data_IF_580426601536
#
_entry.id   IF_580426601536
#
_cell.length_a   1.000
_cell.length_b   1.000
_cell.length_c   1.000
_cell.angle_alpha   90.00
_cell.angle_beta   90.00
_cell.angle_gamma   90.00
#
_symmetry.space_group_name_H-M   'P 1'
#
loop_
_entity.id
_entity.type
_entity.pdbx_description
1 polymer ?
#
# COMPACT_ATOMS: atom_id res chain seq x y z
N UNK A 1 10.34 -10.17 -12.12
CA UNK A 1 8.66 -9.29 -12.43
C UNK A 1 9.15 -7.66 -12.80
N UNK A 2 8.58 -7.74 -13.89
CA UNK A 2 9.32 -5.97 -14.89
C UNK A 2 8.48 -5.12 -13.95
N UNK A 3 9.63 -3.91 -13.91
CA UNK A 3 9.41 -2.96 -13.36
C UNK A 3 7.87 -2.21 -13.32
N UNK A 4 7.59 -2.33 -14.83
CA UNK A 4 6.34 -1.99 -14.93
C UNK A 4 5.38 -2.01 -14.42
N UNK A 5 5.07 -3.67 -14.22
CA UNK A 5 4.01 -4.64 -13.54
C UNK A 5 4.23 -4.54 -12.36
N UNK A 6 5.46 -4.04 -11.55
CA UNK A 6 5.62 -4.10 -10.18
C UNK A 6 5.08 -2.91 -9.72
N UNK A 7 5.18 -1.69 -9.99
CA UNK A 7 4.66 -0.27 -10.15
C UNK A 7 2.92 -0.66 -10.31
N UNK A 8 2.44 -0.91 -11.28
CA UNK A 8 1.03 -1.65 -11.47
C UNK A 8 0.43 -1.89 -10.53
N UNK A 9 1.00 -3.24 -9.68
CA UNK A 9 0.14 -4.15 -8.83
C UNK A 9 0.09 -3.01 -7.26
N UNK A 10 1.21 -1.83 -7.55
CA UNK A 10 1.39 -1.01 -6.17
C UNK A 10 0.24 -0.47 -6.23
N UNK A 11 0.20 0.02 -7.43
CA UNK A 11 -1.14 1.29 -7.35
C UNK A 11 -2.32 0.54 -7.53
N UNK A 12 -2.60 -0.80 -7.90
CA UNK A 12 -3.65 -1.05 -7.68
C UNK A 12 -4.21 -1.24 -6.17
N UNK A 13 -3.27 -1.78 -5.42
CA UNK A 13 -3.05 -2.25 -4.04
C UNK A 13 -3.08 -0.79 -3.17
N UNK A 14 -3.05 0.41 -3.29
CA UNK A 14 -3.01 1.48 -3.01
C UNK A 14 -4.81 1.76 -2.91
N UNK A 15 -5.80 1.04 -3.87
CA UNK A 15 -7.25 1.52 -3.64
C UNK A 15 -7.68 1.12 -2.54
N UNK A 16 -7.85 0.26 -1.83
CA UNK A 16 -8.43 0.01 0.03
C UNK A 16 -7.64 0.24 0.48
N UNK A 17 -6.59 1.05 0.36
CA UNK A 17 -5.97 2.23 1.46
C UNK A 17 -6.75 3.78 0.87
N UNK A 18 -6.80 3.82 -0.25
CA UNK A 18 -7.79 5.13 -0.24
C UNK A 18 -9.30 4.94 -0.07
N UNK A 19 -9.68 3.59 -0.05
CA UNK A 19 -11.59 3.41 0.33
C UNK A 19 -11.36 3.83 2.10
N UNK A 20 -10.59 2.88 2.67
CA UNK A 20 -9.92 3.54 3.89
C UNK A 20 -9.91 4.63 4.56
N UNK A 21 -9.12 5.33 3.69
CA UNK A 21 -8.44 6.71 4.40
C UNK A 21 -9.70 7.61 4.09
N UNK A 22 -10.67 7.65 3.40
CA UNK A 22 -12.02 8.46 2.95
C UNK A 22 -13.49 8.45 4.08
N UNK A 23 -13.31 6.67 4.16
CA UNK A 23 -14.32 6.61 5.39
C UNK A 23 -13.81 7.31 6.65
N UNK A 24 -12.68 6.65 7.49
CA UNK A 24 -12.12 6.81 8.33
C UNK A 24 -11.60 8.29 8.67
N UNK A 25 -11.10 8.96 7.60
CA UNK A 25 -10.27 10.34 7.78
C UNK A 25 -10.87 11.07 7.23
N UNK A 26 -12.17 11.29 6.46
CA UNK A 26 -12.63 11.94 5.83
C UNK A 26 -11.86 13.32 5.48
N UNK A 27 -10.74 13.01 4.78
CA UNK A 27 -10.32 14.22 3.74
C UNK A 27 -11.13 14.95 2.66
N UNK A 28 -10.27 16.34 2.62
CA UNK A 28 -11.15 17.13 1.78
C UNK A 28 -11.33 16.05 0.14
N UNK A 29 -11.71 16.80 -0.74
CA UNK A 29 -11.59 16.21 -1.99
C UNK A 29 -10.75 16.37 -2.66
N UNK A 30 -9.84 17.44 -3.07
CA UNK A 30 -8.97 17.62 -3.08
C UNK A 30 -7.44 16.40 -3.10
N UNK A 31 -7.27 15.54 -2.27
CA UNK A 31 -6.91 14.94 -1.41
C UNK A 31 -7.08 13.35 -2.39
N UNK A 32 -8.57 13.02 -1.96
CA UNK A 32 -8.69 11.83 -3.31
C UNK A 32 -8.86 11.76 -4.63
N UNK A 33 -8.56 13.26 -5.47
CA UNK A 33 -8.35 13.70 -6.91
C UNK A 33 -6.83 13.49 -6.90
N UNK A 34 -6.35 14.05 -5.95
CA UNK A 34 -4.34 13.80 -5.98
C UNK A 34 -3.78 12.25 -6.12
N UNK A 35 -4.66 11.51 -4.80
CA UNK A 35 -4.08 10.61 -4.87
C UNK A 35 -4.79 9.50 -5.95
N UNK A 36 -6.32 9.51 -6.91
CA UNK A 36 -6.99 8.85 -7.98
C UNK A 36 -6.02 9.31 -8.89
N UNK A 37 -5.76 9.98 -9.04
CA UNK A 37 -4.42 10.63 -10.31
C UNK A 37 -3.49 10.11 -10.38
N UNK A 38 -2.80 9.67 -9.56
CA UNK A 38 -1.41 8.87 -9.08
C UNK A 38 -1.92 7.54 -9.75
N UNK A 39 -3.07 7.25 -9.24
CA UNK A 39 -3.76 5.74 -9.34
C UNK A 39 -4.10 5.59 -10.69
N UNK A 40 -4.57 6.50 -11.48
CA UNK A 40 -4.75 6.65 -12.98
C UNK A 40 -3.53 6.67 -14.04
N UNK A 41 -2.50 6.22 -13.15
CA UNK A 41 -1.08 6.33 -14.17
C UNK A 41 -1.12 4.70 -14.37
N UNK A 42 -1.61 3.72 -13.81
CA UNK A 42 -1.51 2.44 -13.77
C UNK A 42 -2.39 2.33 -14.87
N UNK A 43 -3.21 3.19 -15.95
CA UNK A 43 -3.57 2.88 -17.14
C UNK A 43 -3.00 3.43 -17.97
N UNK A 44 -2.04 3.46 -18.28
CA UNK A 44 -0.99 3.95 -18.93
C UNK A 44 0.19 2.81 -19.10
N UNK A 45 0.29 1.97 -18.32
CA UNK A 45 1.11 1.25 -18.21
C UNK A 45 0.65 0.08 -18.66
N UNK A 46 -0.40 -0.35 -18.22
CA UNK A 46 -1.24 -1.58 -18.83
C UNK A 46 -2.71 -0.77 -19.28
N UNK A 47 -2.62 -0.80 -20.74
CA UNK A 47 -3.83 -0.09 -21.27
C UNK A 47 -4.41 -1.58 -21.52
N UNK A 48 -6.21 -1.81 -20.87
CA UNK A 48 -6.89 -3.24 -20.71
C UNK A 48 -8.22 -2.52 -20.62
N UNK A 49 -9.07 -2.90 -21.13
CA UNK A 49 -10.57 -2.37 -21.08
C UNK A 49 -10.87 -2.63 -19.18
N UNK A 50 -10.49 -3.46 -18.91
CA UNK A 50 -10.96 -3.93 -17.72
C UNK A 50 -10.39 -2.80 -16.38
N UNK A 51 -8.69 -2.59 -16.63
CA UNK A 51 -7.93 -1.87 -16.03
C UNK A 51 -9.20 0.06 -16.07
N UNK A 52 -9.37 -0.02 -17.31
CA UNK A 52 -9.81 1.25 -17.51
C UNK A 52 -11.43 1.34 -16.78
N UNK A 53 -12.13 0.15 -16.86
CA UNK A 53 -13.73 0.24 -16.31
C UNK A 53 -13.65 0.13 -14.49
N UNK A 54 -12.70 -0.24 -14.13
CA UNK A 54 -11.90 -0.39 -12.83
C UNK A 54 -12.00 0.99 -12.03
N UNK A 55 -10.76 1.65 -12.68
CA UNK A 55 -10.24 3.32 -12.55
C UNK A 55 -11.88 4.37 -12.34
N UNK A 56 -12.46 3.88 -13.89
CA UNK A 56 -13.18 4.91 -14.02
C UNK A 56 -14.89 4.42 -12.76
N UNK A 57 -14.99 3.13 -12.09
CA UNK A 57 -15.96 2.96 -11.22
C UNK A 57 -14.98 3.56 -9.74
N UNK A 58 -13.94 3.86 -9.97
CA UNK A 58 -13.58 4.11 -8.20
C UNK A 58 -13.32 6.18 -8.30
N UNK A 59 -13.45 6.41 -9.80
CA UNK A 59 -13.66 7.97 -10.05
C UNK A 59 -15.17 7.78 -9.73
N UNK A 60 -16.08 7.46 -10.07
CA UNK A 60 -17.20 7.49 -9.47
C UNK A 60 -18.00 7.07 -8.22
N UNK A 61 -17.05 6.56 -7.85
CA UNK A 61 -17.33 6.35 -6.37
C UNK A 61 -17.15 7.74 -5.28
N UNK A 62 -15.58 8.33 -5.92
CA UNK A 62 -15.67 9.78 -4.90
C UNK A 62 -16.27 11.00 -5.11
N UNK A 63 -17.35 10.68 -6.44
CA UNK A 63 -18.05 12.29 -6.07
C UNK A 63 -19.48 11.60 -5.81
N UNK A 64 -19.51 10.17 -5.33
CA UNK A 64 -21.26 9.78 -4.93
C UNK A 64 -21.22 10.36 -2.76
N UNK A 65 -22.18 10.69 -2.88
CA UNK A 65 -22.17 11.26 -1.70
C UNK A 65 -22.83 10.02 -0.50
N UNK A 66 -23.49 8.75 -0.82
CA UNK A 66 -24.12 7.97 -0.62
C UNK A 66 -23.17 6.84 0.12
N UNK A 67 -22.97 6.86 1.35
CA UNK A 67 -21.85 6.30 2.09
C UNK A 67 -21.28 4.70 1.54
N UNK A 68 -23.13 4.31 1.84
CA UNK A 68 -22.98 2.38 1.17
C UNK A 68 -22.45 2.05 -0.32
N UNK A 69 -22.88 3.04 -1.31
CA UNK A 69 -22.89 2.96 -2.73
C UNK A 69 -21.32 2.62 -2.78
N UNK A 70 -20.93 4.17 -1.93
CA UNK A 70 -19.29 4.76 -2.30
C UNK A 70 -18.59 3.59 -1.99
N UNK A 71 -18.33 2.69 -0.62
CA UNK A 71 -18.07 1.21 -0.41
C UNK A 71 -18.03 0.25 -1.47
N UNK A 72 -19.47 -0.15 -1.65
CA UNK A 72 -19.55 -1.45 -2.96
C UNK A 72 -18.62 -0.92 -3.93
N UNK A 73 -18.66 0.00 -4.56
CA UNK A 73 -18.28 0.27 -5.48
C UNK A 73 -16.25 0.67 -5.79
N UNK A 74 -15.59 1.11 -4.22
CA UNK A 74 -14.13 0.25 -4.29
C UNK A 74 -14.40 -0.73 -3.91
N UNK A 75 -14.91 -1.35 -3.45
CA UNK A 75 -15.15 -3.21 -3.27
C UNK A 75 -14.77 -3.76 -4.39
N UNK A 76 -15.87 -3.50 -5.69
CA UNK A 76 -16.27 -3.94 -7.08
C UNK A 76 -15.03 -3.82 -7.70
N UNK A 77 -14.32 -2.20 -7.69
CA UNK A 77 -13.15 -1.77 -8.46
C UNK A 77 -11.78 -2.92 -8.37
N UNK A 78 -11.58 -2.88 -6.61
CA UNK A 78 -10.43 -3.40 -6.14
C UNK A 78 -10.60 -5.01 -6.28
N UNK A 79 -11.80 -5.92 -6.53
CA UNK A 79 -12.27 -7.14 -7.03
C UNK A 79 -11.63 -7.31 -8.41
N UNK A 80 -12.33 -6.73 -9.25
CA UNK A 80 -12.06 -6.35 -10.79
C UNK A 80 -10.51 -6.18 -10.81
N UNK A 81 -10.18 -5.36 -10.43
CA UNK A 81 -8.30 -5.34 -11.03
C UNK A 81 -7.32 -6.87 -10.27
N UNK A 82 -8.03 -6.75 -8.95
CA UNK A 82 -7.06 -7.79 -8.43
C UNK A 82 -7.67 -9.43 -9.71
N UNK A 83 -9.11 -9.36 -10.02
CA UNK A 83 -9.37 -10.59 -11.17
C UNK A 83 -9.01 -10.41 -12.28
N UNK A 84 -7.66 -9.19 -12.92
CA UNK A 84 -7.12 -8.60 -14.02
C UNK A 84 -5.54 -9.35 -13.69
N UNK A 85 -5.18 -9.02 -12.30
CA UNK A 85 -3.88 -8.97 -12.02
C UNK A 85 -3.64 -10.50 -11.53
N UNK A 86 -4.85 -11.52 -11.27
CA UNK A 86 -4.54 -13.04 -11.15
C UNK A 86 -4.54 -13.73 -12.59
N UNK A 87 -5.37 -13.49 -13.60
CA UNK A 87 -5.53 -14.02 -14.93
C UNK A 87 -4.01 -13.75 -15.31
N UNK A 88 -3.31 -12.38 -15.46
CA UNK A 88 -1.99 -12.24 -15.80
C UNK A 88 -0.51 -12.72 -15.28
N UNK A 89 -0.80 -13.75 -14.18
CA UNK A 89 0.65 -13.98 -13.73
C UNK A 89 0.72 -15.24 -13.39
N UNK A 90 -0.36 -16.11 -13.52
CA UNK A 90 -1.02 -17.63 -14.11
C UNK A 90 -0.50 -18.62 -13.40
N UNK A 91 -0.16 -18.02 -12.33
CA UNK A 91 0.19 -18.48 -11.09
C UNK A 91 -0.79 -19.14 -9.79
N UNK A 92 -1.08 -20.34 -9.30
CA UNK A 92 -1.75 -20.74 -8.22
C UNK A 92 -1.97 -19.53 -7.27
N UNK A 93 -3.32 -19.58 -6.70
CA UNK A 93 -3.66 -18.82 -6.04
C UNK A 93 -3.55 -18.69 -4.63
N UNK A 94 -2.72 -19.25 -3.97
CA UNK A 94 -2.21 -19.11 -2.82
C UNK A 94 -0.30 -18.26 -3.16
N UNK A 95 -0.01 -19.13 -4.25
CA UNK A 95 1.20 -18.55 -4.53
C UNK A 95 1.26 -16.59 -5.00
N UNK A 96 0.14 -16.74 -5.75
CA UNK A 96 0.04 -15.05 -6.11
C UNK A 96 -0.25 -14.67 -5.31
N UNK A 97 -0.89 -14.92 -3.67
CA UNK A 97 -1.31 -14.20 -2.24
C UNK A 97 -0.33 -13.47 -1.55
N UNK A 98 0.39 -15.28 -1.51
CA UNK A 98 1.95 -14.94 -0.76
C UNK A 98 3.20 -13.86 -1.78
N UNK A 99 3.33 -14.21 -2.58
CA UNK A 99 4.68 -13.75 -3.58
C UNK A 99 4.26 -12.55 -3.64
N UNK A 100 3.17 -11.99 -4.21
CA UNK A 100 3.12 -10.76 -4.76
C UNK A 100 2.25 -9.48 -3.88
N UNK A 101 1.14 -10.23 -3.29
CA UNK A 101 0.12 -9.50 -2.77
C UNK A 101 0.44 -8.58 -1.24
N UNK A 102 1.20 -9.99 -0.58
CA UNK A 102 1.85 -9.25 1.03
C UNK A 102 2.68 -8.59 1.01
N UNK A 103 3.65 -8.98 0.04
CA UNK A 103 4.91 -7.87 0.27
C UNK A 103 4.38 -6.38 -0.55
N UNK A 104 3.62 -6.68 -1.70
CA UNK A 104 3.41 -5.13 -2.14
C UNK A 104 2.41 -4.78 -1.20
N UNK A 105 1.40 -5.36 -0.61
CA UNK A 105 0.23 -4.40 0.14
C UNK A 105 0.84 -3.54 1.07
N UNK A 106 2.18 -4.05 1.87
CA UNK A 106 3.08 -3.34 2.52
C UNK A 106 3.57 -1.73 2.27
N UNK A 107 4.18 -2.38 1.00
CA UNK A 107 4.80 -0.69 -0.21
C UNK A 107 3.33 0.15 -0.04
N UNK A 108 2.18 -0.18 -0.56
CA UNK A 108 1.28 0.65 -0.65
C UNK A 108 0.70 1.19 0.53
N UNK A 109 0.72 0.44 1.75
CA UNK A 109 0.26 0.68 2.71
C UNK A 109 0.87 1.85 3.50
N UNK A 110 2.67 1.73 3.24
CA UNK A 110 3.19 3.07 4.22
C UNK A 110 2.94 3.86 3.21
N UNK A 111 3.02 3.59 1.55
CA UNK A 111 2.88 4.81 0.58
C UNK A 111 1.43 5.64 1.33
N UNK A 112 0.27 4.78 1.44
CA UNK A 112 -0.83 5.55 1.28
C UNK A 112 -0.30 6.52 2.90
N UNK A 113 -0.05 6.34 3.84
CA UNK A 113 0.41 6.54 5.04
C UNK A 113 0.89 7.88 4.96
N UNK A 114 2.54 7.87 4.17
CA UNK A 114 2.83 9.08 3.84
C UNK A 114 2.05 9.98 3.12
N UNK A 115 1.37 9.50 2.18
CA UNK A 115 0.56 10.57 1.21
C UNK A 115 -0.69 11.10 2.37
N UNK A 116 -0.71 10.58 3.13
CA UNK A 116 -2.15 10.99 3.99
C UNK A 116 -1.52 12.11 5.22
N UNK A 117 -0.02 11.41 5.15
CA UNK A 117 0.90 12.69 6.63
C UNK A 117 0.99 14.03 5.76
N UNK A 118 1.42 13.73 4.85
CA UNK A 118 1.85 14.98 4.20
C UNK A 118 0.87 15.83 3.43
N UNK A 119 -0.62 15.21 3.43
CA UNK A 119 -1.29 16.01 3.19
C UNK A 119 -2.04 16.48 4.52
N UNK A 120 -2.18 15.91 5.87
CA UNK A 120 -1.93 16.60 7.03
C UNK A 120 -1.57 17.60 7.44
N UNK A 121 -0.01 18.03 7.12
CA UNK A 121 0.86 19.03 6.94
C UNK A 121 0.06 20.55 6.20
N UNK A 122 -0.44 19.70 4.96
CA UNK A 122 -1.22 21.26 4.34
C UNK A 122 -2.69 21.05 4.97
N UNK A 123 -3.25 20.44 5.92
CA UNK A 123 -4.77 20.66 5.61
C UNK A 123 -4.76 19.44 7.81
N UNK A 124 -4.52 20.62 8.59
CA UNK A 124 -4.32 20.03 10.34
C UNK A 124 -5.59 19.83 10.56
N UNK A 125 -6.91 19.98 9.85
CA UNK A 125 -8.21 19.42 10.78
C UNK A 125 -8.27 17.99 10.82
N UNK A 126 -7.44 17.26 9.68
CA UNK A 126 -7.94 15.81 9.57
C UNK A 126 -7.46 14.86 11.19
N UNK A 127 -8.54 13.80 10.88
CA UNK A 127 -7.80 13.22 11.98
C UNK A 127 -6.90 12.14 11.97
N UNK A 128 -6.64 12.48 13.44
CA UNK A 128 -4.92 11.16 13.43
C UNK A 128 -5.16 9.57 13.76
N UNK A 129 -6.36 9.44 14.02
CA UNK A 129 -6.99 7.95 14.52
C UNK A 129 -7.23 7.33 12.83
N UNK A 130 -7.53 7.36 11.83
CA UNK A 130 -7.63 6.98 10.58
C UNK A 130 -5.59 6.60 10.20
N UNK A 131 -5.12 7.44 10.67
CA UNK A 131 -2.73 7.60 9.94
C UNK A 131 -2.91 6.77 10.84
N UNK A 132 -3.01 6.42 12.26
CA UNK A 132 -2.77 5.72 13.42
C UNK A 132 -2.93 4.14 12.89
N UNK A 133 -3.86 4.15 12.37
CA UNK A 133 -4.79 2.81 12.53
C UNK A 133 -3.52 2.00 10.92
N UNK A 134 -3.69 3.01 10.12
CA UNK A 134 -2.39 2.38 8.98
C UNK A 134 -1.03 2.57 9.34
N UNK A 135 -0.49 2.75 10.19
CA UNK A 135 0.78 2.86 10.88
C UNK A 135 1.10 1.86 11.77
N UNK A 136 -0.15 1.35 12.58
CA UNK A 136 -0.13 -0.27 12.97
C UNK A 136 -0.26 -1.12 11.92
N UNK A 137 -1.45 -1.12 11.21
CA UNK A 137 -1.20 -2.39 10.02
C UNK A 137 0.34 -2.95 9.36
N UNK A 138 0.51 -1.07 9.04
CA UNK A 138 1.72 -1.54 8.55
C UNK A 138 3.43 -1.70 9.30
N UNK A 139 3.21 -1.70 10.81
CA UNK A 139 3.63 -2.30 11.52
C UNK A 139 4.02 -4.16 11.91
N UNK A 140 2.25 -3.96 11.77
CA UNK A 140 2.58 -5.49 11.74
C UNK A 140 2.60 -6.36 10.94
N UNK A 141 2.40 -5.83 9.58
CA UNK A 141 2.28 -6.64 8.46
C UNK A 141 4.27 -6.97 7.67
N UNK A 142 5.24 -6.19 8.42
CA UNK A 142 6.44 -7.51 8.54
C UNK A 142 6.54 -8.23 9.00
N UNK A 143 6.35 -8.27 10.36
CA UNK A 143 6.48 -9.17 11.29
C UNK A 143 5.83 -10.42 10.95
N UNK A 144 4.67 -10.54 10.24
CA UNK A 144 4.37 -11.43 9.34
C UNK A 144 5.02 -12.33 8.15
N UNK A 145 5.59 -11.32 7.36
CA UNK A 145 6.55 -11.96 6.39
C UNK A 145 7.61 -12.51 6.54
N UNK A 146 8.51 -11.95 7.79
CA UNK A 146 9.82 -12.52 8.35
C UNK A 146 9.86 -14.10 8.10
N UNK A 147 8.53 -14.37 9.43
CA UNK A 147 8.54 -16.01 9.57
C UNK A 147 8.24 -16.70 7.63
N UNK A 148 7.54 -16.13 6.90
CA UNK A 148 7.46 -16.68 5.31
C UNK A 148 8.76 -16.56 5.28
N UNK A 149 8.69 -15.92 4.82
CA UNK A 149 10.76 -15.87 4.58
C UNK A 149 11.20 -16.64 4.81
N UNK A 150 11.61 -16.80 6.42
CA UNK A 150 12.50 -18.06 6.79
C UNK A 150 12.11 -19.40 6.25
N UNK A 151 11.16 -19.26 6.13
CA UNK A 151 10.29 -21.26 6.20
C UNK A 151 10.26 -21.24 4.87
N UNK A 152 10.93 -20.10 3.11
CA UNK A 152 11.23 -20.67 2.13
C UNK A 152 9.61 -20.25 1.62
N UNK A 153 8.57 -19.97 2.36
CA UNK A 153 7.40 -19.75 1.34
C UNK A 153 6.88 -18.53 -0.08
N UNK A 154 7.76 -17.76 0.09
CA UNK A 154 8.12 -16.51 -0.38
C UNK A 154 9.10 -16.45 -1.34
N UNK A 155 9.67 -17.66 -1.36
CA UNK A 155 10.93 -17.64 -2.03
C UNK A 155 11.54 -18.78 -2.98
N UNK A 156 11.91 -18.57 -3.73
CA UNK A 156 12.32 -19.94 -4.82
C UNK A 156 14.16 -19.83 -4.09
N UNK A 157 14.36 -20.65 -3.65
CA UNK A 157 16.13 -20.92 -3.50
C UNK A 157 17.06 -19.86 -3.47
N UNK A 158 16.61 -18.59 -2.76
CA UNK A 158 17.39 -17.18 -2.42
C UNK A 158 18.58 -17.85 -0.81
N UNK A 159 20.35 -17.73 -1.89
CA UNK A 159 20.96 -17.97 -0.67
C UNK A 159 20.88 -17.07 0.78
N UNK A 160 21.50 -17.90 1.70
CA UNK A 160 20.45 -17.67 3.04
C UNK A 160 21.34 -16.21 3.65
N UNK A 161 22.23 -15.81 3.16
CA UNK A 161 22.85 -14.18 3.35
C UNK A 161 21.77 -13.18 2.40
N UNK A 162 20.92 -13.77 1.38
CA UNK A 162 20.34 -12.53 0.62
C UNK A 162 19.17 -12.71 1.44
N UNK A 163 18.35 -13.63 2.15
CA UNK A 163 17.43 -13.86 3.22
C UNK A 163 17.77 -13.48 4.61
N UNK A 164 18.72 -13.38 4.97
CA UNK A 164 19.52 -12.18 6.24
C UNK A 164 18.90 -10.97 5.63
N UNK A 165 19.18 -10.53 4.48
CA UNK A 165 19.40 -8.99 4.45
C UNK A 165 17.82 -8.59 4.40
N UNK A 166 17.17 -9.36 3.40
CA UNK A 166 15.97 -9.29 3.18
C UNK A 166 14.96 -9.17 4.49
N UNK A 167 15.19 -9.97 5.28
CA UNK A 167 14.40 -10.27 6.47
C UNK A 167 15.06 -9.06 7.34
N UNK A 168 15.89 -8.64 7.56
CA UNK A 168 16.73 -7.42 8.22
C UNK A 168 16.09 -6.01 7.12
N UNK A 169 15.83 -5.83 6.41
CA UNK A 169 14.82 -4.93 6.06
C UNK A 169 13.52 -4.75 6.57
N UNK A 170 13.13 -6.07 6.42
CA UNK A 170 11.39 -5.93 6.91
C UNK A 170 11.56 -5.76 8.30
N UNK A 171 12.28 -6.34 8.92
CA UNK A 171 12.15 -6.15 10.51
C UNK A 171 12.68 -4.32 10.73
N UNK A 172 13.49 -3.51 10.10
CA UNK A 172 13.92 -2.30 9.86
C UNK A 172 12.57 -1.59 9.54
N UNK A 173 11.94 -1.95 8.42
CA UNK A 173 10.29 -1.21 8.11
C UNK A 173 9.22 -1.44 9.52
N UNK A 174 8.99 -2.34 9.90
CA UNK A 174 8.43 -2.86 10.78
C UNK A 174 8.86 -1.36 11.65
N UNK A 175 9.67 -1.52 12.64
CA UNK A 175 10.43 -0.54 13.66
C UNK A 175 9.97 1.00 13.21
N UNK A 176 10.31 1.17 12.05
CA UNK A 176 10.27 2.27 11.35
C UNK A 176 9.03 2.80 11.64
N UNK A 177 8.20 2.08 10.95
CA UNK A 177 6.53 2.18 10.80
C UNK A 177 5.98 2.13 12.34
N UNK A 178 6.29 1.91 13.27
CA UNK A 178 5.94 1.77 14.57
C UNK A 178 6.20 2.80 14.92
N UNK A 179 7.58 3.67 14.87
CA UNK A 179 8.21 4.47 15.23
C UNK A 179 6.83 5.56 14.54
N UNK A 180 6.96 5.53 13.34
CA UNK A 180 5.64 6.38 12.86
C UNK A 180 4.33 6.67 13.87
N UNK A 181 3.44 5.45 14.37
CA UNK A 181 2.62 5.33 15.27
C UNK A 181 2.94 5.95 16.09
N UNK A 182 4.01 5.83 17.07
CA UNK A 182 4.14 6.64 18.42
C UNK A 182 4.53 7.70 17.84
N UNK A 183 4.90 8.93 16.95
CA UNK A 183 5.16 9.80 17.07
C UNK A 183 3.53 10.34 16.55
N UNK A 184 2.44 10.16 15.54
CA UNK A 184 1.27 10.27 15.59
C UNK A 184 0.70 10.36 17.43
N UNK A 185 1.11 9.53 18.37
CA UNK A 185 0.84 10.47 19.53
C UNK A 185 1.07 11.65 19.83
N UNK A 186 1.85 11.99 19.66
CA UNK A 186 2.19 13.26 19.77
C UNK A 186 1.18 14.31 19.68
N UNK A 187 0.82 15.06 20.73
CA UNK A 187 -0.32 15.85 20.47
C UNK A 187 0.42 17.02 19.25
N UNK A 188 1.95 17.64 19.26
CA UNK A 188 2.13 18.62 18.64
C UNK A 188 2.12 17.77 17.29
N UNK A 189 1.86 19.11 16.11
CA UNK A 189 2.15 19.01 14.75
C UNK A 189 3.29 18.50 14.39
N UNK A 190 4.85 19.03 15.61
CA UNK A 190 5.78 18.28 15.32
C UNK A 190 5.56 16.78 15.21
N UNK A 191 4.73 16.58 15.90
CA UNK A 191 4.57 14.57 15.71
C UNK A 191 4.07 14.41 14.38
N UNK A 192 3.46 14.87 13.59
CA UNK A 192 2.91 14.50 12.22
C UNK A 192 4.01 14.50 11.38
N UNK A 193 4.63 16.09 11.75
CA UNK A 193 6.42 15.89 10.79
C UNK A 193 7.29 14.83 10.52
N UNK A 194 7.73 14.54 12.03
CA UNK A 194 8.21 13.11 12.32
C UNK A 194 7.81 12.08 11.58
N UNK A 195 6.66 11.93 12.14
CA UNK A 195 5.92 10.70 11.33
C UNK A 195 5.80 10.69 9.78
N UNK A 196 5.86 11.50 8.95
CA UNK A 196 5.99 11.69 7.58
C UNK A 196 7.14 11.38 6.87
N UNK A 197 8.64 11.61 8.29
CA UNK A 197 9.92 11.28 7.71
C UNK A 197 10.65 9.91 7.86
N UNK A 198 9.70 9.40 9.08
CA UNK A 198 9.90 8.08 9.56
C UNK A 198 8.70 7.49 8.46
N UNK A 199 7.91 7.52 7.52
CA UNK A 199 6.81 6.65 6.95
C UNK A 199 7.97 6.92 5.13
N UNK A 200 8.40 7.50 5.20
CA UNK A 200 9.48 7.89 4.01
C UNK A 200 10.50 7.33 3.85
N UNK A 201 11.24 7.36 5.27
CA UNK A 201 12.30 6.13 5.66
C UNK A 201 11.90 4.50 5.23
N UNK A 202 10.91 4.54 5.70
CA UNK A 202 10.12 2.97 5.99
C UNK A 202 9.31 2.72 4.44
N UNK A 203 9.22 3.21 3.72
CA UNK A 203 9.01 3.08 2.14
C UNK A 203 10.21 2.88 1.45
N UNK A 204 11.33 3.81 1.32
CA UNK A 204 12.24 3.26 0.43
C UNK A 204 13.19 1.63 0.95
N UNK A 205 12.99 1.92 2.22
CA UNK A 205 13.22 0.48 3.03
C UNK A 205 12.55 -1.13 2.47
N UNK A 206 11.29 -0.59 2.54
CA UNK A 206 9.94 -1.75 2.25
C UNK A 206 10.21 -2.17 0.47
N UNK A 207 10.43 -1.01 -0.36
CA UNK A 207 11.24 -0.89 -1.71
C UNK A 207 12.09 -2.04 -1.60
N UNK A 208 12.84 -1.51 -1.01
CA UNK A 208 14.33 -2.21 -1.02
C UNK A 208 14.38 -3.67 -0.59
N UNK A 209 13.22 -4.25 0.51
CA UNK A 209 12.96 -5.09 0.72
C UNK A 209 12.20 -6.20 -0.32
N UNK A 210 11.16 -5.74 -0.49
CA UNK A 210 10.30 -6.38 -1.53
C UNK A 210 10.43 -6.33 -3.23
N UNK A 211 11.00 -5.29 -3.30
CA UNK A 211 12.05 -5.62 -4.74
C UNK A 211 12.98 -6.18 -5.21
N UNK A 212 13.68 -6.82 -3.94
CA UNK A 212 15.07 -7.76 -3.71
C UNK A 212 14.11 -8.88 -3.81
N UNK A 213 13.44 -9.07 -2.92
CA UNK A 213 12.68 -10.19 -2.73
C UNK A 213 12.03 -10.60 -4.17
N UNK A 214 11.33 -10.09 -5.02
CA UNK A 214 10.88 -9.92 -6.07
C UNK A 214 11.34 -10.05 -7.31
N UNK A 215 12.69 -9.71 -7.40
CA UNK A 215 13.88 -9.15 -8.30
C UNK A 215 14.82 -10.92 -8.06
N UNK A 216 14.49 -11.66 -7.03
CA UNK A 216 15.65 -12.61 -6.74
C UNK A 216 14.82 -14.07 -7.01
N UNK A 217 13.28 -13.80 -6.86
CA UNK A 217 12.04 -15.21 -6.82
C UNK A 217 11.73 -15.24 -8.43
#
# INVERSE_FOLDING_TARGET
MNLSTFVFVLLVLCIPYLGYIRNAIVPRQGFSILFLSIIWISALINFDIFVVCSLFLVTISIFLKNKSFEIMLFFLSFVLLNSFLFNSFEKGFTMYVLQYLLPISLISGVFSLMMIGHWFLVDPTISKEGMKKIAIVTSVQPLLIIPLIYFNYLTIDIGDVYKLVIMFLYLTTGILSFASYKSLNEKSYTGVMAATGLSYLSLIVSIGASGTLLLLS
#
